data_IF_013396288421
#
_entry.id   IF_013396288421
#
_cell.length_a   1.000
_cell.length_b   1.000
_cell.length_c   1.000
_cell.angle_alpha   90.00
_cell.angle_beta   90.00
_cell.angle_gamma   90.00
#
_symmetry.space_group_name_H-M   'P 1'
#
loop_
_entity.id
_entity.type
_entity.pdbx_description
1 polymer ?
#
# COMPACT_ATOMS: atom_id res chain seq x y z
N UNK A 1 -51.87 26.12 16.88
CA UNK A 1 -51.31 25.68 15.89
C UNK A 1 -50.16 26.17 15.25
N UNK A 2 -50.42 27.63 14.64
CA UNK A 2 -48.88 28.53 14.27
C UNK A 2 -48.31 28.02 14.14
N UNK A 3 -47.72 27.65 16.41
CA UNK A 3 -46.30 27.78 16.61
C UNK A 3 -45.58 26.35 16.32
N UNK A 4 -46.21 25.41 16.21
CA UNK A 4 -45.79 24.04 15.97
C UNK A 4 -45.54 24.44 14.29
N UNK A 5 -45.50 25.03 13.71
CA UNK A 5 -45.41 25.22 12.08
C UNK A 5 -44.49 25.84 11.62
N UNK A 6 -44.53 27.16 12.91
CA UNK A 6 -43.27 27.70 12.81
C UNK A 6 -41.90 27.69 13.19
N UNK A 7 -41.85 26.55 14.36
CA UNK A 7 -40.67 25.80 14.71
C UNK A 7 -40.39 24.71 13.97
N UNK A 8 -41.18 23.79 13.24
CA UNK A 8 -40.92 23.48 12.15
C UNK A 8 -40.26 23.87 10.97
N UNK A 9 -40.69 24.83 10.06
CA UNK A 9 -40.01 25.66 9.51
C UNK A 9 -38.58 26.69 9.97
N UNK A 10 -38.92 27.01 11.36
CA UNK A 10 -37.37 27.34 11.74
C UNK A 10 -36.26 26.28 11.75
N UNK A 11 -36.23 25.08 11.91
CA UNK A 11 -35.47 24.09 12.04
C UNK A 11 -35.28 23.93 10.58
N UNK A 12 -35.99 23.74 9.80
CA UNK A 12 -36.01 22.99 8.49
C UNK A 12 -35.02 23.92 7.35
N UNK A 13 -35.41 25.89 7.44
CA UNK A 13 -34.36 26.62 6.86
C UNK A 13 -33.51 26.84 7.34
N UNK A 14 -32.96 26.45 9.11
CA UNK A 14 -31.74 26.63 9.34
C UNK A 14 -31.05 25.11 8.83
N UNK A 15 -31.75 24.11 9.12
CA UNK A 15 -30.51 23.15 8.69
C UNK A 15 -30.20 23.36 6.94
N UNK A 16 -31.40 23.73 6.63
CA UNK A 16 -30.95 24.28 4.75
C UNK A 16 -30.02 25.12 4.96
N UNK A 17 -30.02 26.05 5.13
CA UNK A 17 -29.31 27.38 5.07
C UNK A 17 -27.51 27.25 5.58
N UNK A 18 -28.14 26.98 6.75
CA UNK A 18 -26.58 26.43 7.86
C UNK A 18 -26.12 25.31 7.75
N UNK A 19 -26.24 24.53 7.48
CA UNK A 19 -25.64 22.93 7.31
C UNK A 19 -25.66 22.32 6.00
N UNK A 20 -26.46 22.00 5.51
CA UNK A 20 -27.15 21.31 3.97
C UNK A 20 -26.25 22.22 2.81
N UNK A 21 -26.57 23.31 2.43
CA UNK A 21 -26.22 24.68 1.57
C UNK A 21 -24.50 24.09 1.66
N UNK A 22 -24.00 25.05 3.16
CA UNK A 22 -22.42 25.24 2.73
C UNK A 22 -21.95 23.90 2.96
N UNK A 23 -22.83 22.64 3.24
CA UNK A 23 -21.59 21.67 3.20
C UNK A 23 -21.56 21.12 1.90
N UNK A 24 -22.29 21.09 1.28
CA UNK A 24 -22.69 20.80 -0.14
C UNK A 24 -22.11 21.66 -1.21
N UNK A 25 -21.88 22.98 -0.99
CA UNK A 25 -20.55 23.79 -1.36
C UNK A 25 -19.38 23.48 -1.05
N UNK A 26 -19.06 23.27 -0.01
CA UNK A 26 -17.79 22.66 0.48
C UNK A 26 -17.14 21.46 -0.20
N UNK A 27 -18.10 20.39 -0.25
CA UNK A 27 -17.72 18.87 -0.90
C UNK A 27 -17.44 19.24 -2.48
N UNK A 28 -18.58 19.93 -3.81
CA UNK A 28 -18.31 20.71 -4.77
C UNK A 28 -17.09 21.17 -5.13
N UNK A 29 -16.64 22.15 -4.47
CA UNK A 29 -15.80 23.11 -4.45
C UNK A 29 -14.61 23.17 -3.65
N UNK A 30 -14.13 22.14 -2.88
CA UNK A 30 -13.58 21.77 -1.51
C UNK A 30 -12.23 22.94 -1.80
N UNK A 31 -11.24 23.06 -3.25
CA UNK A 31 -10.52 23.51 -3.22
C UNK A 31 -10.81 25.22 -3.00
N UNK A 32 -11.52 25.93 -3.36
CA UNK A 32 -12.27 27.57 -3.22
C UNK A 32 -12.45 27.59 -1.95
N UNK A 33 -13.01 26.26 -1.38
CA UNK A 33 -13.74 26.46 0.18
C UNK A 33 -12.00 26.66 0.76
N UNK A 34 -11.67 25.27 0.96
CA UNK A 34 -10.02 25.17 1.44
C UNK A 34 -9.34 26.89 1.29
N UNK A 35 -9.05 27.38 0.56
CA UNK A 35 -8.78 28.88 0.32
C UNK A 35 -9.01 29.48 1.01
N UNK A 36 -10.21 29.58 0.84
CA UNK A 36 -11.13 30.59 1.64
C UNK A 36 -10.89 30.40 2.84
N UNK A 37 -11.09 29.47 3.71
CA UNK A 37 -10.86 29.18 5.17
C UNK A 37 -9.62 29.04 5.70
N UNK A 38 -8.26 28.42 4.56
CA UNK A 38 -7.19 29.03 5.58
C UNK A 38 -7.16 30.51 6.07
N UNK A 39 -6.87 31.35 5.67
CA UNK A 39 -6.60 32.72 6.67
C UNK A 39 -7.71 32.49 7.92
N UNK A 40 -8.85 32.33 8.58
CA UNK A 40 -9.52 32.07 9.42
C UNK A 40 -8.44 31.09 10.61
N UNK A 41 -8.69 30.02 9.83
CA UNK A 41 -8.05 28.59 10.63
C UNK A 41 -6.42 29.06 11.25
N UNK A 42 -5.50 29.88 10.11
CA UNK A 42 -4.64 30.44 10.55
C UNK A 42 -4.34 31.49 11.66
N UNK A 43 -5.24 32.11 12.02
CA UNK A 43 -5.44 33.28 12.58
C UNK A 43 -5.58 32.41 13.84
N UNK A 44 -6.57 31.23 13.89
CA UNK A 44 -6.81 30.87 14.95
C UNK A 44 -6.21 30.23 15.51
N UNK A 45 -5.38 29.72 14.88
CA UNK A 45 -3.51 28.22 14.96
C UNK A 45 -2.51 29.33 15.42
N UNK A 46 -2.41 30.60 15.48
CA UNK A 46 -1.31 31.39 15.77
C UNK A 46 -2.16 32.23 17.00
N UNK A 47 -3.55 32.29 17.43
CA UNK A 47 -3.76 32.41 18.78
C UNK A 47 -3.59 31.48 19.57
N UNK A 48 -4.38 30.51 19.29
CA UNK A 48 -3.67 28.96 20.73
C UNK A 48 -2.60 27.82 20.36
N UNK A 49 -1.96 28.36 19.04
CA UNK A 49 -0.63 27.80 18.81
C UNK A 49 0.62 28.35 20.40
N UNK A 50 0.76 29.83 20.75
CA UNK A 50 1.71 29.63 21.69
C UNK A 50 1.39 28.67 22.95
N UNK A 51 -0.02 28.54 23.17
CA UNK A 51 -0.44 27.80 24.32
C UNK A 51 -0.07 26.45 23.91
N UNK A 52 -0.47 25.88 22.98
CA UNK A 52 0.11 24.67 22.75
C UNK A 52 1.49 24.20 22.54
N UNK A 53 2.40 25.03 22.07
CA UNK A 53 4.17 25.17 22.35
C UNK A 53 4.01 24.93 23.86
N UNK A 54 3.68 26.04 24.91
CA UNK A 54 4.14 25.76 26.09
C UNK A 54 3.69 24.35 26.82
N UNK A 55 2.34 23.65 26.53
CA UNK A 55 1.93 22.74 27.10
C UNK A 55 2.98 21.65 26.59
N UNK A 56 3.30 21.51 24.80
CA UNK A 56 4.28 20.99 24.16
C UNK A 56 5.67 20.73 25.26
N UNK A 57 5.96 21.66 25.24
CA UNK A 57 7.33 22.11 26.11
C UNK A 57 7.77 21.57 27.25
N UNK A 58 6.41 21.86 28.85
CA UNK A 58 6.17 21.48 29.24
C UNK A 58 6.27 20.21 29.39
N UNK A 59 5.41 18.78 28.69
CA UNK A 59 5.42 17.84 28.57
C UNK A 59 6.68 16.89 28.13
N UNK A 60 7.41 17.60 26.69
CA UNK A 60 8.81 17.29 26.73
C UNK A 60 9.90 17.54 28.10
N UNK A 61 9.79 18.88 28.54
CA UNK A 61 10.86 18.86 29.72
C UNK A 61 10.24 17.68 31.00
N UNK A 62 8.95 17.28 31.20
CA UNK A 62 8.96 16.35 32.17
C UNK A 62 9.39 15.40 31.73
N UNK A 63 8.91 14.27 30.78
CA UNK A 63 9.87 13.17 29.90
C UNK A 63 11.11 13.10 29.92
N UNK A 64 12.03 14.32 29.79
CA UNK A 64 13.43 14.49 29.86
C UNK A 64 13.84 14.30 30.91
N UNK A 65 13.02 14.76 32.25
CA UNK A 65 13.25 14.45 33.75
C UNK A 65 13.21 12.97 33.74
N UNK A 66 12.34 12.17 33.27
CA UNK A 66 11.92 10.60 33.66
C UNK A 66 13.02 9.97 32.59
N UNK A 67 13.91 10.51 32.10
CA UNK A 67 14.90 9.93 30.82
C UNK A 67 13.83 9.28 29.89
N UNK A 68 12.87 9.54 29.13
CA UNK A 68 12.10 8.64 28.53
C UNK A 68 12.43 9.88 27.25
N UNK A 69 12.88 9.21 26.12
CA UNK A 69 13.57 10.12 24.69
C UNK A 69 12.40 10.41 23.77
N UNK A 70 11.23 11.17 23.97
CA UNK A 70 10.46 11.59 22.70
C UNK A 70 11.09 10.99 21.64
N UNK A 71 10.85 10.37 20.37
CA UNK A 71 10.97 10.24 19.19
C UNK A 71 10.30 11.18 18.55
N UNK A 72 11.01 12.80 17.94
CA UNK A 72 10.26 13.67 17.17
C UNK A 72 10.04 13.12 15.89
N UNK A 73 8.77 12.18 15.70
CA UNK A 73 8.48 11.73 14.51
C UNK A 73 7.71 13.31 14.07
N UNK A 74 8.86 14.04 12.90
CA UNK A 74 8.63 15.43 11.94
C UNK A 74 8.06 14.86 10.88
N UNK A 75 7.77 13.76 10.62
CA UNK A 75 7.24 13.24 9.13
C UNK A 75 5.63 12.74 9.44
N UNK A 76 4.96 13.00 8.36
CA UNK A 76 3.96 12.05 8.04
C UNK A 76 4.17 10.65 8.61
N UNK A 77 3.43 10.34 9.90
CA UNK A 77 2.64 8.87 10.04
C UNK A 77 2.28 7.87 8.73
N UNK A 78 2.67 7.16 9.31
CA UNK A 78 1.73 5.50 8.29
C UNK A 78 0.39 5.88 8.26
N UNK A 79 -0.23 6.06 9.51
CA UNK A 79 -1.47 6.14 9.41
C UNK A 79 -1.80 7.55 9.30
N UNK A 80 -0.97 9.01 8.91
CA UNK A 80 -1.47 9.63 8.47
C UNK A 80 -1.25 9.97 6.96
N UNK A 81 -0.41 9.41 6.52
CA UNK A 81 -0.29 8.47 4.94
C UNK A 81 -1.50 7.79 4.43
N UNK A 82 -1.86 7.06 4.91
CA UNK A 82 -3.25 5.62 4.97
C UNK A 82 -4.78 6.86 5.01
N UNK A 83 -4.82 7.96 5.87
CA UNK A 83 -5.71 8.29 5.91
C UNK A 83 -5.83 9.49 4.63
N UNK A 84 -5.16 10.51 4.63
CA UNK A 84 -4.70 11.01 3.25
C UNK A 84 -5.12 10.28 2.19
N UNK A 85 -4.74 9.58 1.99
CA UNK A 85 -4.96 8.80 0.72
C UNK A 85 -6.19 7.92 0.43
N UNK A 86 -7.33 7.35 1.67
CA UNK A 86 -8.31 7.51 1.67
C UNK A 86 -9.11 8.85 1.53
N UNK A 87 -9.07 10.12 2.14
CA UNK A 87 -9.35 10.78 1.92
C UNK A 87 -9.36 11.69 -0.09
N UNK A 88 -8.20 10.70 -0.26
CA UNK A 88 -8.35 11.22 -1.89
C UNK A 88 -8.82 10.78 -2.58
N UNK A 89 -9.51 9.04 -2.46
CA UNK A 89 -10.29 8.59 -2.91
C UNK A 89 -11.93 9.14 -2.64
N UNK A 90 -12.27 9.03 -1.60
CA UNK A 90 -13.92 9.45 -0.99
C UNK A 90 -14.21 10.97 -1.84
N UNK A 91 -13.03 11.70 -2.02
CA UNK A 91 -12.74 13.47 -2.91
C UNK A 91 -13.22 12.91 -4.61
N UNK A 92 -12.90 11.65 -4.84
CA UNK A 92 -12.73 11.21 -6.23
C UNK A 92 -11.69 11.79 -6.70
N UNK A 93 -10.11 12.09 -6.29
CA UNK A 93 -9.59 12.33 -6.83
C UNK A 93 -8.44 11.60 -6.94
N UNK A 94 -8.47 10.11 -6.78
CA UNK A 94 -7.66 8.99 -7.27
C UNK A 94 -8.98 7.91 -6.93
N UNK A 95 -9.00 6.96 -7.80
CA UNK A 95 -9.35 5.55 -8.03
C UNK A 95 -9.22 4.46 -7.28
N UNK A 96 -10.08 3.69 -7.30
CA UNK A 96 -9.99 2.46 -5.95
C UNK A 96 -8.48 1.35 -6.49
N UNK A 97 -7.99 1.53 -8.02
CA UNK A 97 -7.03 0.85 -8.54
C UNK A 97 -5.35 1.47 -7.44
N UNK A 98 -6.06 2.97 -7.91
CA UNK A 98 -4.41 3.67 -7.22
C UNK A 98 -4.30 3.48 -5.58
N UNK A 99 -5.73 3.54 -5.06
CA UNK A 99 -5.87 3.54 -3.52
C UNK A 99 -4.92 2.16 -3.25
N UNK A 100 -5.40 1.01 -3.98
CA UNK A 100 -4.83 -0.24 -3.97
C UNK A 100 -3.38 -0.26 -3.91
N UNK A 101 -2.80 0.16 -4.91
CA UNK A 101 -1.40 0.11 -5.82
C UNK A 101 -0.78 0.90 -4.22
N UNK A 102 -1.20 2.42 -4.20
CA UNK A 102 -0.56 3.22 -3.06
C UNK A 102 -0.40 2.08 -1.90
N UNK A 103 -1.44 1.43 -1.16
CA UNK A 103 -1.72 0.88 -0.38
C UNK A 103 -0.89 -0.29 0.14
N UNK A 104 -0.84 -1.41 -1.18
CA UNK A 104 0.21 -1.91 -1.48
C UNK A 104 2.07 -1.83 -1.64
N UNK A 105 2.15 -0.34 -1.93
CA UNK A 105 3.41 -0.20 -1.34
C UNK A 105 3.76 0.13 -0.21
N UNK A 106 2.84 0.99 0.52
CA UNK A 106 3.07 0.43 2.01
C UNK A 106 3.66 -0.32 2.85
N UNK A 107 2.51 -1.19 2.32
CA UNK A 107 2.49 -2.39 2.68
C UNK A 107 4.05 -3.32 2.62
N UNK A 108 4.35 -3.14 1.06
CA UNK A 108 6.23 -3.22 0.96
C UNK A 108 7.10 -3.62 1.80
N UNK A 109 6.54 -2.58 2.45
CA UNK A 109 8.44 -1.60 3.55
C UNK A 109 7.97 -2.25 4.63
N UNK A 110 7.18 -3.12 4.68
CA UNK A 110 6.95 -4.32 6.16
C UNK A 110 6.95 -5.50 6.05
N UNK A 111 6.98 -5.89 4.95
CA UNK A 111 7.07 -7.00 4.57
C UNK A 111 8.63 -7.93 4.28
N UNK A 112 8.55 -9.16 4.80
CA UNK A 112 9.33 -10.06 4.94
C UNK A 112 9.65 -11.02 3.77
N UNK A 113 10.54 -11.02 3.18
CA UNK A 113 10.81 -12.01 1.77
C UNK A 113 10.26 -13.61 2.04
N UNK A 114 10.21 -13.93 3.29
CA UNK A 114 9.57 -15.02 3.64
C UNK A 114 7.90 -15.16 3.71
N UNK A 115 7.80 -13.75 3.58
CA UNK A 115 6.07 -14.11 3.83
C UNK A 115 5.65 -14.11 1.64
N UNK A 116 6.80 -13.69 1.21
CA UNK A 116 6.14 -13.59 -0.08
C UNK A 116 6.58 -15.01 -1.32
N UNK A 117 7.00 -15.72 -0.61
CA UNK A 117 8.25 -16.43 -0.82
C UNK A 117 6.92 -17.96 -0.83
N UNK A 118 7.21 -18.87 -1.82
CA UNK A 118 6.46 -20.46 -2.04
C UNK A 118 7.48 -21.17 -0.53
N UNK A 119 6.54 -21.53 -0.39
CA UNK A 119 7.22 -22.97 0.51
C UNK A 119 7.76 -23.90 -0.39
N UNK A 120 9.12 -24.07 0.67
CA UNK A 120 9.85 -24.93 -0.07
C UNK A 120 8.99 -26.81 -0.45
N UNK A 121 7.93 -26.90 0.26
CA UNK A 121 7.60 -28.38 -0.64
C UNK A 121 6.53 -28.06 -1.62
N UNK A 122 6.37 -26.82 -2.18
CA UNK A 122 5.79 -26.21 -3.25
C UNK A 122 6.90 -26.04 -4.16
N UNK A 123 8.00 -26.09 -4.22
CA UNK A 123 9.31 -25.28 -5.29
C UNK A 123 9.33 -26.54 -5.82
N UNK A 124 8.84 -26.64 -7.15
CA UNK A 124 9.25 -26.96 -8.50
C UNK A 124 10.57 -26.91 -8.61
N UNK A 125 11.50 -27.92 -8.49
CA UNK A 125 12.71 -28.11 -8.83
C UNK A 125 13.27 -29.21 -9.24
N UNK A 126 14.54 -29.17 -10.35
CA UNK A 126 14.87 -30.30 -11.27
C UNK A 126 16.42 -30.47 -10.42
N UNK A 127 16.42 -31.75 -10.52
CA UNK A 127 17.77 -32.43 -10.45
C UNK A 127 18.89 -32.23 -11.52
N UNK A 128 20.15 -31.70 -11.26
CA UNK A 128 21.56 -31.65 -11.88
C UNK A 128 21.31 -31.99 -12.97
N UNK A 129 21.05 -33.83 -12.68
CA UNK A 129 21.27 -35.28 -13.54
C UNK A 129 19.74 -35.52 -14.34
N UNK A 130 18.87 -34.31 -14.81
CA UNK A 130 18.11 -34.62 -15.31
C UNK A 130 18.63 -34.37 -16.83
N UNK A 131 18.01 -35.17 -17.59
CA UNK A 131 18.10 -35.03 -19.29
C UNK A 131 17.10 -33.50 -19.07
N UNK A 132 17.82 -32.90 -20.46
CA UNK A 132 16.83 -31.92 -20.93
C UNK A 132 15.71 -32.46 -21.45
N UNK A 133 15.42 -33.37 -22.29
CA UNK A 133 13.98 -34.14 -23.00
C UNK A 133 12.98 -34.36 -21.44
N UNK A 134 13.81 -34.40 -20.38
CA UNK A 134 12.81 -34.60 -18.95
C UNK A 134 12.62 -33.52 -18.38
N UNK A 135 13.25 -32.57 -18.37
CA UNK A 135 13.13 -31.24 -17.91
C UNK A 135 12.07 -30.18 -18.78
N UNK A 136 11.68 -30.30 -20.53
CA UNK A 136 10.84 -29.51 -21.03
C UNK A 136 9.48 -30.40 -20.75
N UNK A 137 9.52 -32.04 -20.09
CA UNK A 137 8.24 -32.69 -19.34
C UNK A 137 7.53 -31.63 -18.51
N UNK A 138 8.53 -30.91 -17.10
CA UNK A 138 8.69 -30.75 -15.99
C UNK A 138 8.36 -29.10 -16.40
N UNK A 139 8.83 -28.23 -17.30
CA UNK A 139 8.25 -27.46 -17.71
C UNK A 139 6.76 -27.03 -18.57
N UNK A 140 6.50 -27.74 -19.19
CA UNK A 140 5.05 -28.07 -19.82
C UNK A 140 4.07 -28.70 -18.45
N UNK A 141 4.30 -29.01 -17.60
CA UNK A 141 3.61 -29.72 -16.57
C UNK A 141 3.20 -28.22 -15.76
N UNK A 142 4.90 -28.19 -15.27
CA UNK A 142 4.52 -26.86 -14.45
C UNK A 142 4.01 -25.16 -14.59
N UNK A 143 4.26 -25.61 -15.62
CA UNK A 143 3.67 -23.57 -16.39
C UNK A 143 4.74 -23.07 -16.06
N UNK A 144 5.67 -23.11 -15.56
CA UNK A 144 6.94 -21.75 -14.48
C UNK A 144 7.71 -21.95 -15.92
N UNK A 145 8.54 -20.27 -16.09
CA UNK A 145 9.18 -20.19 -16.66
C UNK A 145 10.82 -19.84 -15.84
N UNK A 146 11.07 -19.81 -14.66
CA UNK A 146 12.35 -20.40 -14.04
C UNK A 146 11.76 -21.56 -13.35
N UNK A 147 13.15 -22.49 -13.39
CA UNK A 147 13.41 -23.73 -12.98
C UNK A 147 14.44 -23.68 -11.59
N UNK A 148 14.76 -23.59 -10.55
CA UNK A 148 15.48 -23.95 -9.74
C UNK A 148 16.13 -25.39 -10.09
N UNK A 149 17.59 -25.79 -10.38
CA UNK A 149 18.60 -26.77 -10.02
C UNK A 149 19.35 -27.30 -9.59
N UNK A 150 19.05 -28.71 -8.98
CA UNK A 150 19.80 -28.90 -7.28
C UNK A 150 20.51 -29.78 -7.82
N UNK A 151 21.38 -30.18 -6.76
CA UNK A 151 22.52 -31.06 -6.44
C UNK A 151 22.36 -31.91 -5.28
N UNK A 152 22.32 -32.89 -5.43
CA UNK A 152 21.78 -33.94 -3.69
C UNK A 152 20.66 -33.81 -3.43
N UNK A 153 20.75 -32.71 -2.52
CA UNK A 153 19.40 -32.60 -1.96
C UNK A 153 19.01 -30.84 -2.41
N UNK A 154 17.48 -30.72 -2.63
CA UNK A 154 16.86 -29.43 -2.85
C UNK A 154 16.80 -28.14 -2.33
N UNK A 155 17.91 -28.54 -0.83
CA UNK A 155 18.43 -27.18 -0.36
C UNK A 155 19.85 -26.57 -1.34
N UNK A 156 20.61 -27.63 -1.72
CA UNK A 156 21.70 -27.06 -2.46
C UNK A 156 21.63 -26.76 -4.01
N UNK A 157 21.05 -25.41 -4.52
CA UNK A 157 20.64 -25.18 -5.28
C UNK A 157 22.01 -24.32 -6.06
N UNK A 158 21.94 -25.28 -7.85
CA UNK A 158 22.78 -24.89 -8.48
C UNK A 158 23.39 -23.92 -9.29
N UNK A 159 21.77 -23.87 -10.01
CA UNK A 159 21.64 -23.24 -10.95
C UNK A 159 20.05 -23.09 -11.28
N UNK A 160 19.10 -22.11 -12.32
CA UNK A 160 18.45 -21.65 -12.78
C UNK A 160 18.08 -22.31 -14.15
N UNK A 161 17.29 -23.19 -14.36
CA UNK A 161 17.15 -23.42 -16.28
C UNK A 161 15.66 -22.41 -16.57
N UNK A 162 15.89 -21.75 -17.47
CA UNK A 162 15.10 -20.48 -18.19
C UNK A 162 14.15 -21.68 -18.89
N UNK A 163 12.60 -21.45 -18.53
CA UNK A 163 11.79 -22.32 -19.82
C UNK A 163 12.00 -21.87 -21.62
N UNK A 164 12.17 -20.49 -21.87
CA UNK A 164 12.73 -20.16 -22.82
C UNK A 164 13.80 -20.71 -23.37
N UNK A 165 14.83 -21.03 -22.83
CA UNK A 165 16.26 -21.49 -23.20
C UNK A 165 16.19 -23.03 -23.60
N UNK A 166 15.43 -24.10 -22.92
CA UNK A 166 15.16 -24.61 -23.06
C UNK A 166 14.08 -25.67 -24.38
N UNK A 167 13.54 -24.58 -24.88
CA UNK A 167 13.15 -24.54 -26.61
C UNK A 167 14.44 -24.03 -27.40
N UNK A 168 15.64 -23.28 -27.42
CA UNK A 168 16.43 -23.53 -27.82
C UNK A 168 16.74 -24.48 -28.42
N UNK A 169 17.25 -25.57 -27.24
CA UNK A 169 18.17 -27.13 -27.05
C UNK A 169 17.34 -27.75 -28.38
N UNK A 170 15.55 -27.32 -28.33
CA UNK A 170 15.11 -28.12 -29.10
C UNK A 170 15.34 -27.34 -31.04
N UNK A 171 15.11 -26.71 -30.74
CA UNK A 171 15.26 -25.88 -32.01
C UNK A 171 17.00 -26.15 -32.50
N UNK A 172 17.81 -25.81 -31.98
CA UNK A 172 19.48 -26.58 -32.34
C UNK A 172 19.73 -28.18 -32.62
N UNK A 173 18.57 -28.82 -32.80
CA UNK A 173 18.26 -30.34 -32.85
C UNK A 173 19.33 -30.82 -31.81
N UNK A 174 19.11 -30.50 -30.51
CA UNK A 174 20.17 -31.63 -29.67
C UNK A 174 19.22 -32.24 -29.00
N UNK A 175 18.14 -32.27 -28.82
CA UNK A 175 17.46 -33.60 -28.56
C UNK A 175 17.03 -35.22 -29.51
N UNK A 176 17.64 -34.50 -30.76
CA UNK A 176 17.24 -35.94 -31.56
C UNK A 176 18.24 -36.98 -31.49
N UNK A 177 19.03 -36.77 -30.21
CA UNK A 177 20.58 -37.88 -30.70
C UNK A 177 20.57 -38.48 -29.26
N UNK A 178 19.62 -38.93 -28.79
CA UNK A 178 19.70 -39.65 -27.54
C UNK A 178 18.47 -40.30 -26.72
N UNK A 179 17.64 -40.37 -27.50
CA UNK A 179 16.51 -41.49 -26.69
C UNK A 179 15.44 -42.15 -27.86
N UNK A 180 16.34 -43.25 -29.19
CA UNK A 180 15.72 -44.20 -29.44
C UNK A 180 17.00 -45.47 -30.13
N UNK A 181 16.90 -46.07 -28.61
CA UNK A 181 17.58 -46.94 -28.62
C UNK A 181 17.37 -47.95 -27.33
#
# INVERSE_FOLDING_TARGET
YAERWSAVFLTAATLFFVELLPKNIGVINAEKVARLMVPPINTMANIVGPLGYALSTLAKATLKVFGIQAKENSGVSDSELRLIVTGARDSGTIDHSEQEMIKGVLNLQDQKVREMMRPRVEVVAVPRTMSVASVLGVVRESGYSRIPVYEGEIDNIVGIVLAKSVLDFFVRGVLVDGDIG
#
